data_IF_919544759973
#
_entry.id   IF_919544759973
#
_cell.length_a   1.000
_cell.length_b   1.000
_cell.length_c   1.000
_cell.angle_alpha   90.00
_cell.angle_beta   90.00
_cell.angle_gamma   90.00
#
_symmetry.space_group_name_H-M   'P 1'
#
loop_
_entity.id
_entity.type
_entity.pdbx_description
1 polymer ?
#
# COMPACT_ATOMS: atom_id res chain seq x y z
N UNK A 1 -11.22 -14.53 -9.43
CA UNK A 1 -12.62 -14.24 -9.48
C UNK A 1 -13.29 -13.05 -10.34
N UNK A 2 -14.68 -12.79 -10.44
CA UNK A 2 -15.06 -11.75 -11.04
C UNK A 2 -15.07 -10.20 -10.28
N UNK A 3 -14.54 -9.28 -11.05
CA UNK A 3 -14.16 -7.67 -10.73
C UNK A 3 -15.56 -7.10 -11.20
N UNK A 4 -16.06 -6.01 -10.78
CA UNK A 4 -17.55 -5.94 -10.70
C UNK A 4 -16.72 -4.00 -11.04
N UNK A 5 -15.76 -4.04 -11.51
CA UNK A 5 -15.34 -2.24 -11.91
C UNK A 5 -15.04 -3.06 -13.97
N UNK A 6 -14.55 -4.53 -13.76
CA UNK A 6 -14.27 -4.83 -15.45
C UNK A 6 -15.58 -5.58 -15.78
N UNK A 7 -16.43 -4.92 -15.79
CA UNK A 7 -17.69 -5.52 -15.90
C UNK A 7 -18.51 -6.93 -15.92
N UNK A 8 -17.90 -7.46 -14.52
CA UNK A 8 -17.64 -8.41 -13.51
C UNK A 8 -17.02 -10.08 -14.57
N UNK A 9 -16.31 -9.53 -15.22
CA UNK A 9 -15.45 -10.51 -16.13
C UNK A 9 -14.06 -10.86 -14.95
N UNK A 10 -13.78 -12.33 -15.32
CA UNK A 10 -13.01 -13.23 -14.26
C UNK A 10 -11.34 -12.52 -14.43
N UNK A 11 -10.72 -12.26 -13.22
CA UNK A 11 -9.06 -11.91 -13.72
C UNK A 11 -8.58 -12.45 -11.78
N UNK A 12 -7.39 -12.30 -12.54
CA UNK A 12 -6.62 -12.85 -11.08
C UNK A 12 -6.64 -11.25 -10.12
N UNK A 13 -7.12 -11.02 -8.93
CA UNK A 13 -7.50 -10.32 -8.06
C UNK A 13 -7.15 -10.74 -6.85
N UNK A 14 -6.82 -9.35 -5.73
CA UNK A 14 -6.80 -9.54 -4.32
C UNK A 14 -8.45 -9.64 -4.07
N UNK A 15 -9.35 -8.67 -4.17
CA UNK A 15 -10.63 -8.50 -3.92
C UNK A 15 -11.26 -7.95 -4.60
N UNK A 16 -12.40 -7.85 -4.49
CA UNK A 16 -13.32 -7.53 -5.79
C UNK A 16 -13.56 -5.71 -6.00
N UNK A 17 -13.22 -4.72 -6.66
CA UNK A 17 -13.30 -3.34 -6.91
C UNK A 17 -14.61 -3.11 -8.01
N UNK A 18 -15.27 -2.42 -6.71
CA UNK A 18 -16.61 -2.08 -7.03
C UNK A 18 -16.88 -0.53 -7.75
N UNK A 19 -15.99 0.13 -7.81
CA UNK A 19 -15.59 1.25 -7.68
C UNK A 19 -14.04 2.17 -7.30
N UNK A 20 -13.77 2.86 -7.67
CA UNK A 20 -11.73 3.41 -7.26
C UNK A 20 -12.56 5.32 -7.01
N UNK A 21 -13.50 5.87 -7.27
CA UNK A 21 -13.65 7.15 -6.27
C UNK A 21 -13.83 7.19 -5.09
N UNK A 22 -13.52 7.95 -4.24
CA UNK A 22 -13.21 8.30 -2.80
C UNK A 22 -14.40 7.54 -1.58
N UNK A 23 -15.57 7.81 -2.54
CA UNK A 23 -16.64 7.58 -2.03
C UNK A 23 -17.47 6.44 -2.91
N UNK A 24 -16.57 5.74 -3.14
CA UNK A 24 -17.25 4.45 -3.61
C UNK A 24 -17.47 3.09 -2.67
N UNK A 25 -18.40 2.12 -2.81
CA UNK A 25 -18.10 1.07 -2.47
C UNK A 25 -17.28 0.05 -2.36
N UNK A 26 -17.11 -0.66 -1.51
CA UNK A 26 -15.43 -1.00 -1.51
C UNK A 26 -16.06 -2.46 -1.05
N UNK A 27 -15.44 -3.51 -1.56
CA UNK A 27 -15.36 -4.97 -0.90
C UNK A 27 -14.84 -5.09 0.37
N UNK A 28 -15.66 -4.74 1.48
CA UNK A 28 -14.93 -5.02 2.57
C UNK A 28 -14.35 -6.37 3.49
N UNK A 29 -14.82 -6.95 2.71
CA UNK A 29 -15.06 -8.75 3.46
C UNK A 29 -13.57 -9.16 2.99
N UNK A 30 -13.41 -8.95 1.22
CA UNK A 30 -12.87 -9.09 0.66
C UNK A 30 -11.61 -8.58 0.92
N UNK A 31 -11.28 -7.57 1.23
CA UNK A 31 -10.01 -6.95 1.55
C UNK A 31 -9.49 -7.35 2.92
N UNK A 32 -10.04 -7.69 3.94
CA UNK A 32 -9.36 -7.87 4.92
C UNK A 32 -9.15 -9.48 4.92
N UNK A 33 -9.87 -10.50 4.09
CA UNK A 33 -9.45 -11.54 3.99
C UNK A 33 -8.12 -11.60 2.98
N UNK A 34 -7.86 -10.28 2.01
CA UNK A 34 -6.81 -10.39 1.42
C UNK A 34 -5.76 -10.03 2.41
N UNK A 35 -6.10 -8.94 3.07
CA UNK A 35 -5.01 -8.54 4.42
C UNK A 35 -4.68 -9.90 5.62
N UNK A 36 -5.59 -11.00 5.49
CA UNK A 36 -5.43 -12.08 6.24
C UNK A 36 -4.30 -12.55 5.51
N UNK A 37 -4.75 -13.30 4.37
CA UNK A 37 -3.36 -13.91 3.28
C UNK A 37 -2.03 -13.33 3.64
N UNK A 38 -1.66 -12.21 3.13
CA UNK A 38 -0.78 -11.34 3.39
C UNK A 38 -0.25 -11.50 4.93
N UNK A 39 -0.96 -11.11 5.85
CA UNK A 39 -0.10 -11.63 7.11
C UNK A 39 0.54 -13.03 7.47
N UNK A 40 -0.42 -13.89 6.57
CA UNK A 40 0.26 -15.39 6.84
C UNK A 40 1.43 -15.49 6.32
N UNK A 41 1.39 -14.90 5.00
CA UNK A 41 2.93 -14.93 4.24
C UNK A 41 4.26 -14.12 4.79
N UNK A 42 3.81 -12.89 5.78
CA UNK A 42 4.50 -12.95 6.58
C UNK A 42 4.86 -13.41 7.75
N UNK A 43 4.14 -14.45 8.35
CA UNK A 43 4.34 -15.22 9.34
C UNK A 43 5.46 -16.71 8.73
N UNK A 44 5.42 -16.41 7.21
CA UNK A 44 5.81 -18.04 7.11
C UNK A 44 7.24 -17.42 6.89
N UNK A 45 7.78 -16.02 6.84
CA UNK A 45 9.03 -15.41 6.56
C UNK A 45 9.25 -15.25 7.85
N UNK A 46 8.43 -15.02 8.81
CA UNK A 46 8.94 -15.17 10.20
C UNK A 46 9.48 -16.32 10.86
N UNK A 47 8.78 -17.40 10.84
CA UNK A 47 9.04 -18.55 10.60
C UNK A 47 10.34 -19.27 9.73
N UNK A 48 10.73 -18.68 8.88
CA UNK A 48 12.20 -19.09 8.12
C UNK A 48 12.95 -18.39 8.93
N UNK A 49 13.04 -17.54 9.72
CA UNK A 49 13.93 -16.96 10.23
C UNK A 49 14.57 -15.37 9.96
N UNK A 50 13.30 -14.81 9.28
CA UNK A 50 13.80 -13.37 8.80
C UNK A 50 12.31 -12.50 9.67
N UNK A 51 13.23 -11.69 11.17
CA UNK A 51 12.52 -10.79 11.64
C UNK A 51 11.45 -9.98 10.67
N UNK A 52 10.58 -9.82 11.47
CA UNK A 52 9.07 -9.10 10.34
C UNK A 52 9.49 -7.64 10.44
N UNK A 53 10.44 -6.55 11.42
CA UNK A 53 11.24 -5.60 11.07
C UNK A 53 12.28 -5.48 10.01
N UNK A 54 12.43 -6.54 9.34
CA UNK A 54 13.46 -6.99 8.19
C UNK A 54 12.42 -7.21 6.67
N UNK A 55 10.63 -7.07 6.78
CA UNK A 55 10.73 -7.65 6.02
C UNK A 55 9.60 -5.90 5.54
N UNK A 56 9.54 -5.35 4.06
CA UNK A 56 9.03 -4.75 3.26
C UNK A 56 7.78 -5.02 2.42
N UNK A 57 6.72 -4.34 2.61
CA UNK A 57 5.72 -4.89 1.98
C UNK A 57 5.59 -3.58 0.70
N UNK A 58 5.36 -4.29 -0.62
CA UNK A 58 5.10 -3.26 -1.30
C UNK A 58 3.84 -3.87 -2.93
N UNK A 59 3.61 -3.08 -3.38
CA UNK A 59 2.63 -3.61 -4.19
C UNK A 59 1.97 -2.55 -5.39
N UNK A 60 1.96 -2.66 -6.30
CA UNK A 60 1.36 -1.60 -7.41
C UNK A 60 -0.29 -1.88 -7.55
N UNK A 61 -1.11 -0.97 -7.90
CA UNK A 61 -2.35 -0.67 -8.07
C UNK A 61 -2.94 -1.43 -6.63
N UNK A 62 -3.77 -2.05 -7.01
CA UNK A 62 -4.46 -3.26 -6.21
C UNK A 62 -3.64 -3.68 -4.80
N UNK A 63 -2.48 -4.37 -5.45
CA UNK A 63 -1.62 -4.24 -4.72
C UNK A 63 -0.66 -3.52 -3.39
N UNK A 64 -0.96 -2.51 -3.98
CA UNK A 64 -0.17 -1.35 -3.11
C UNK A 64 -1.03 -1.01 -2.29
N UNK A 65 -2.43 -0.88 -2.36
CA UNK A 65 -3.56 -0.56 -1.56
C UNK A 65 -3.75 -1.81 -0.41
N UNK A 66 -3.20 -2.97 -0.78
CA UNK A 66 -3.39 -4.09 -0.08
C UNK A 66 -2.39 -3.71 1.08
N UNK A 67 -1.04 -3.83 0.26
CA UNK A 67 -0.34 -3.44 1.17
C UNK A 67 -0.57 -2.47 2.32
N UNK A 68 -0.58 -1.03 1.66
CA UNK A 68 -0.89 -0.23 3.24
C UNK A 68 -1.88 -0.65 4.13
N UNK A 69 -3.33 -1.22 3.64
CA UNK A 69 -3.79 -1.31 4.78
C UNK A 69 -3.39 -2.65 5.32
N UNK A 70 -2.58 -3.57 5.25
CA UNK A 70 -2.25 -4.70 5.54
C UNK A 70 -1.02 -4.29 7.17
N UNK A 71 -0.24 -3.51 6.33
CA UNK A 71 0.71 -2.80 6.96
C UNK A 71 -0.19 -1.80 9.07
N UNK A 72 -1.20 -1.06 8.00
CA UNK A 72 -1.54 -0.56 9.49
C UNK A 72 -2.46 -1.25 10.20
N UNK A 73 -3.01 -2.75 10.31
CA UNK A 73 -3.72 -3.38 10.12
C UNK A 73 -3.03 -4.79 11.27
N UNK A 74 -1.71 -4.91 10.47
CA UNK A 74 -0.88 -6.15 11.40
C UNK A 74 -0.29 -6.11 12.84
N UNK A 75 0.05 -6.84 13.51
CA UNK A 75 0.56 -6.54 14.82
C UNK A 75 1.48 -6.91 14.82
N UNK A 76 2.61 -7.01 13.38
CA UNK A 76 3.85 -7.48 13.24
C UNK A 76 4.48 -6.13 12.47
N UNK A 77 5.55 -5.42 13.03
CA UNK A 77 6.41 -4.62 12.82
C UNK A 77 7.34 -4.33 11.71
N UNK A 78 7.02 -3.78 10.83
CA UNK A 78 7.28 -4.16 9.68
C UNK A 78 8.72 -2.79 9.17
N UNK A 79 9.48 -3.32 8.52
CA UNK A 79 10.46 -2.45 7.81
C UNK A 79 10.07 -1.41 7.03
N UNK A 80 8.69 -1.19 6.33
CA UNK A 80 8.62 0.02 5.64
C UNK A 80 7.64 -0.53 4.58
N UNK A 81 6.85 0.32 3.98
CA UNK A 81 5.73 -0.13 2.75
C UNK A 81 6.13 0.99 1.85
N UNK A 82 6.18 0.09 0.42
CA UNK A 82 6.31 0.89 -1.40
C UNK A 82 4.96 0.49 -1.61
N UNK A 83 3.74 1.99 -1.90
CA UNK A 83 2.87 1.84 -2.31
C UNK A 83 3.04 2.61 -3.82
N UNK A 84 2.26 1.43 -4.80
CA UNK A 84 2.86 2.36 -6.11
C UNK A 84 1.61 2.43 -7.02
N UNK A 85 1.13 3.34 -7.28
CA UNK A 85 -0.01 3.90 -7.94
C UNK A 85 -1.26 3.41 -7.37
N UNK A 86 -1.50 3.62 -6.40
CA UNK A 86 -2.74 2.93 -5.49
C UNK A 86 -3.29 3.80 -4.53
N UNK A 87 -3.76 3.57 -3.74
CA UNK A 87 -4.85 4.49 -2.37
C UNK A 87 -5.15 3.81 -1.56
N UNK A 88 -5.31 3.85 -0.42
CA UNK A 88 -5.75 3.58 0.91
C UNK A 88 -7.32 2.74 0.84
N UNK A 89 -7.56 1.57 0.89
CA UNK A 89 -8.52 0.63 0.98
C UNK A 89 -9.35 1.80 2.36
N UNK A 90 -10.62 0.97 2.26
CA UNK A 90 -11.67 1.21 3.78
C UNK A 90 -10.62 2.49 4.90
N UNK A 91 -10.64 3.22 3.83
CA UNK A 91 -10.00 4.35 4.38
C UNK A 91 -10.79 5.38 5.68
N UNK A 92 -12.04 5.28 5.49
CA UNK A 92 -13.44 5.90 6.44
C UNK A 92 -12.84 4.82 7.74
N UNK A 93 -13.19 3.51 7.87
CA UNK A 93 -12.63 2.45 8.97
C UNK A 93 -11.71 3.06 9.82
N UNK A 94 -10.51 3.77 9.07
CA UNK A 94 -9.91 4.68 10.21
C UNK A 94 -9.87 5.74 11.07
N UNK A 95 -10.11 5.87 12.45
CA UNK A 95 -10.25 6.93 13.23
C UNK A 95 -9.83 8.05 12.89
N UNK A 96 -9.75 9.18 12.96
CA UNK A 96 -9.17 10.09 13.32
C UNK A 96 -8.10 9.97 14.25
N UNK A 97 -6.96 10.81 13.37
CA UNK A 97 -5.89 10.06 14.19
C UNK A 97 -4.89 9.38 14.27
N UNK A 98 -3.67 9.17 15.41
CA UNK A 98 -2.67 8.54 14.66
C UNK A 98 -3.09 7.33 15.02
N UNK A 99 -2.81 6.03 14.46
CA UNK A 99 -3.03 4.66 14.74
C UNK A 99 -2.02 4.27 16.14
N UNK A 100 -2.38 3.39 16.86
CA UNK A 100 -2.13 3.37 18.09
C UNK A 100 -0.98 1.97 18.22
N UNK A 101 -1.00 0.93 16.55
CA UNK A 101 -0.43 -0.09 16.46
C UNK A 101 1.04 0.39 16.48
N UNK A 102 1.51 -1.24 16.19
CA UNK A 102 3.53 -1.44 15.75
C UNK A 102 3.54 -0.32 14.95
N UNK A 103 3.29 -0.12 13.68
CA UNK A 103 3.55 0.51 12.97
C UNK A 103 3.16 1.77 12.52
N UNK A 104 3.14 2.88 13.56
CA UNK A 104 2.24 3.78 13.67
C UNK A 104 3.88 4.93 13.16
N UNK A 105 4.89 4.15 13.07
CA UNK A 105 6.02 5.20 12.77
C UNK A 105 6.67 4.45 11.10
N UNK A 106 5.72 3.19 10.56
CA UNK A 106 6.43 2.87 9.47
C UNK A 106 6.97 4.09 8.44
N UNK A 107 7.83 3.75 7.86
CA UNK A 107 8.29 4.33 6.88
C UNK A 107 7.13 4.20 5.73
N UNK A 108 6.76 4.71 4.80
CA UNK A 108 6.19 4.84 3.65
C UNK A 108 6.85 5.22 2.02
N UNK A 109 7.02 4.64 1.19
CA UNK A 109 7.15 5.73 -0.43
C UNK A 109 6.21 5.53 -0.54
N UNK A 110 5.46 6.39 -0.74
CA UNK A 110 4.57 6.28 -2.44
C UNK A 110 4.32 7.00 -3.62
N UNK A 111 4.45 5.99 -4.57
CA UNK A 111 4.66 6.71 -6.18
C UNK A 111 3.24 6.73 -6.93
N UNK A 112 3.33 7.91 -7.66
CA UNK A 112 2.13 8.40 -8.49
C UNK A 112 2.42 8.58 -9.87
N UNK A 113 2.02 8.51 -10.71
CA UNK A 113 2.07 8.81 -12.37
C UNK A 113 1.17 10.31 -12.16
N UNK A 114 1.50 11.13 -12.57
CA UNK A 114 0.40 12.63 -12.74
C UNK A 114 -0.38 12.53 -13.83
N UNK A 115 0.05 11.41 -14.79
CA UNK A 115 -1.01 11.21 -15.94
C UNK A 115 -1.85 9.68 -16.19
N UNK A 116 -2.02 9.26 -14.44
CA UNK A 116 -2.48 7.98 -14.48
C UNK A 116 -4.06 8.46 -14.88
N UNK A 117 -4.95 7.29 -15.69
CA UNK A 117 -5.94 7.46 -15.76
C UNK A 117 -7.09 6.47 -15.42
N UNK A 118 -6.69 5.43 -14.92
CA UNK A 118 -6.91 4.62 -13.94
C UNK A 118 -7.39 4.50 -12.64
N UNK A 119 -6.10 4.95 -12.14
CA UNK A 119 -6.12 5.68 -10.21
C UNK A 119 -5.43 7.21 -10.34
N UNK A 120 -6.26 8.41 -10.72
CA UNK A 120 -6.24 9.27 -10.53
C UNK A 120 -5.38 10.10 -9.82
N UNK A 121 -4.51 11.04 -9.60
CA UNK A 121 -3.39 11.47 -8.99
C UNK A 121 -4.04 11.85 -7.95
N UNK A 122 -5.13 12.73 -7.87
CA UNK A 122 -5.86 12.94 -6.14
C UNK A 122 -6.62 11.83 -5.62
N UNK A 123 -6.26 10.98 -6.03
CA UNK A 123 -6.90 9.84 -4.72
C UNK A 123 -5.10 9.44 -4.46
N UNK A 124 -4.30 9.41 -5.17
CA UNK A 124 -2.93 9.12 -4.57
C UNK A 124 -2.67 10.65 -3.43
N UNK A 125 -3.06 11.43 -3.84
CA UNK A 125 -2.84 12.59 -2.67
C UNK A 125 -3.92 12.98 -1.42
N UNK A 126 -5.27 12.48 -1.94
CA UNK A 126 -5.86 11.99 -0.98
C UNK A 126 -5.52 10.99 0.16
N UNK A 127 -5.01 9.78 -0.43
CA UNK A 127 -4.04 8.78 0.62
C UNK A 127 -2.99 9.19 1.63
N UNK A 128 -2.31 10.05 0.63
CA UNK A 128 -1.05 10.81 1.48
C UNK A 128 -1.62 11.89 2.44
N UNK A 129 -2.54 12.65 2.59
CA UNK A 129 -3.21 12.85 3.22
C UNK A 129 -3.54 12.28 4.61
N UNK A 130 -4.40 11.02 4.25
CA UNK A 130 -5.21 9.96 5.12
C UNK A 130 -3.70 9.74 6.18
N UNK A 131 -2.57 9.33 5.53
CA UNK A 131 -1.62 8.66 5.55
C UNK A 131 -0.95 9.42 7.17
N UNK A 132 -0.76 10.91 6.85
CA UNK A 132 0.04 12.01 7.33
C UNK A 132 -1.03 12.06 8.64
N UNK A 133 -2.18 11.84 8.62
CA UNK A 133 -2.99 11.88 9.94
C UNK A 133 -2.74 10.60 10.76
N UNK A 134 -2.59 9.40 9.86
CA UNK A 134 -2.91 8.16 10.31
C UNK A 134 -1.68 7.73 11.36
N UNK A 135 0.06 7.78 10.73
CA UNK A 135 1.00 7.62 11.25
C UNK A 135 1.94 8.74 11.81
N UNK A 136 2.96 8.90 12.61
CA UNK A 136 3.98 9.92 12.83
C UNK A 136 4.50 10.02 11.89
N UNK A 137 4.55 11.22 11.29
CA UNK A 137 4.98 11.23 9.40
C UNK A 137 6.70 11.51 10.16
N UNK A 138 7.35 10.94 10.49
CA UNK A 138 8.70 10.53 10.37
C UNK A 138 9.87 10.57 9.12
N UNK A 139 9.00 9.52 8.18
CA UNK A 139 9.66 9.14 6.80
C UNK A 139 8.24 8.83 5.96
N UNK A 140 7.64 9.62 5.56
CA UNK A 140 6.74 9.26 4.83
C UNK A 140 7.12 10.18 3.43
N UNK A 141 7.06 9.78 2.15
CA UNK A 141 7.54 10.60 0.99
C UNK A 141 6.50 9.88 0.15
N UNK A 142 5.75 11.11 -0.35
CA UNK A 142 4.64 10.84 -1.61
C UNK A 142 5.85 11.97 -3.14
N UNK A 143 6.03 10.74 -3.67
CA UNK A 143 6.96 11.26 -5.38
C UNK A 143 5.80 11.00 -6.34
N UNK A 144 5.85 11.86 -6.93
CA UNK A 144 4.83 11.82 -8.43
C UNK A 144 5.80 12.05 -9.70
N UNK A 145 5.51 11.27 -10.74
CA UNK A 145 6.53 11.73 -11.86
C UNK A 145 5.80 11.96 -12.87
N UNK A 146 6.31 13.05 -13.67
CA UNK A 146 5.75 13.83 -14.74
C UNK A 146 5.29 12.78 -15.82
N UNK A 147 4.40 12.94 -16.67
CA UNK A 147 3.83 11.95 -18.05
C UNK A 147 3.64 10.99 -17.57
N UNK A 148 3.96 10.27 -16.38
CA UNK A 148 3.59 8.53 -16.00
C UNK A 148 1.84 8.42 -15.57
N UNK A 149 1.25 7.06 -16.59
CA UNK A 149 0.63 7.02 -16.61
C UNK A 149 0.45 5.83 -15.72
N UNK A 150 -0.89 4.96 -15.77
CA UNK A 150 -0.84 3.85 -14.54
C UNK A 150 0.46 2.44 -14.82
N UNK A 151 1.72 2.90 -14.69
CA UNK A 151 2.46 1.72 -14.81
C UNK A 151 3.88 2.40 -14.13
N UNK A 152 5.41 2.09 -14.44
CA UNK A 152 6.29 2.65 -14.05
C UNK A 152 7.18 3.20 -14.69
N UNK A 153 8.32 3.69 -14.17
CA UNK A 153 9.48 4.60 -15.37
C UNK A 153 11.03 3.90 -14.10
N UNK A 154 11.66 4.01 -15.19
CA UNK A 154 13.08 3.79 -14.30
C UNK A 154 13.18 5.09 -13.04
N UNK A 155 12.93 6.07 -13.21
CA UNK A 155 13.30 7.12 -12.14
C UNK A 155 12.51 6.58 -10.69
N UNK A 156 11.34 6.14 -10.86
CA UNK A 156 10.03 5.57 -9.86
C UNK A 156 11.26 4.14 -9.45
N UNK A 157 12.07 3.20 -10.08
CA UNK A 157 12.76 2.45 -10.07
C UNK A 157 14.20 2.64 -9.07
N UNK A 158 14.96 3.66 -9.43
CA UNK A 158 15.55 4.05 -8.79
C UNK A 158 14.96 5.09 -7.42
N UNK A 159 14.07 5.17 -6.63
CA UNK A 159 13.72 6.15 -5.82
C UNK A 159 13.11 4.33 -5.06
N UNK A 160 12.39 3.41 -5.63
CA UNK A 160 12.00 1.97 -4.51
C UNK A 160 13.75 1.09 -4.27
N UNK A 161 14.42 1.41 -5.21
CA UNK A 161 15.91 0.84 -4.40
C UNK A 161 16.25 1.57 -3.87
N UNK A 162 16.16 3.29 -3.35
CA UNK A 162 16.58 4.15 -2.84
C UNK A 162 16.07 3.54 -0.95
N UNK A 163 14.65 3.78 -1.36
CA UNK A 163 13.82 3.11 -0.31
C UNK A 163 14.39 1.36 0.14
N UNK A 164 14.58 0.95 -0.55
CA UNK A 164 14.92 -0.42 0.32
C UNK A 164 16.51 -0.67 0.90
N UNK A 165 17.18 0.04 0.13
CA UNK A 165 18.31 -0.06 0.75
C UNK A 165 18.58 0.52 1.87
N UNK A 166 18.01 1.46 1.95
CA UNK A 166 17.54 2.53 3.48
C UNK A 166 16.42 1.70 4.53
N UNK A 167 16.05 1.31 4.31
CA UNK A 167 15.39 0.66 5.21
C UNK A 167 15.52 -0.97 5.27
N UNK A 168 16.38 -1.24 4.07
CA UNK A 168 16.75 -3.11 4.53
C UNK A 168 18.62 -2.99 4.31
N UNK A 169 19.24 -2.35 5.20
CA UNK A 169 20.74 -2.68 5.36
C UNK A 169 21.04 -3.53 5.63
N UNK A 170 22.53 -4.18 4.41
CA UNK A 170 23.07 -5.12 5.10
C UNK A 170 23.17 -5.37 6.80
N UNK A 171 22.89 -6.90 6.94
CA UNK A 171 23.31 -7.59 8.13
C UNK A 171 24.57 -7.88 8.00
N UNK A 172 25.33 -7.39 9.20
CA UNK A 172 26.67 -7.72 9.24
C UNK A 172 26.50 -8.97 10.06
#
# INVERSE_FOLDING_TARGET
>A
MPVSLNMNMAMPSWFDIIGLSPDAQEDEAGIKQAAEHVKVLIDQEVKNGIPSNRIILGGFSQGGALSLYTALTTHQKLAGVIALSCWLPLRTSFSQGAISGVNKDIPILQCHGDCDPLVPLMFGSLTFEKLKSLINPVDITFKTYSGMMHSSCIEEMMDVKKFVDKHLPPVD
#
